data_IF_666477660636
#
_entry.id   IF_666477660636
#
_cell.length_a   1.000
_cell.length_b   1.000
_cell.length_c   1.000
_cell.angle_alpha   90.00
_cell.angle_beta   90.00
_cell.angle_gamma   90.00
#
_symmetry.space_group_name_H-M   'P 1'
#
loop_
_entity.id
_entity.type
_entity.pdbx_description
1 polymer ?
#
# COMPACT_ATOMS: atom_id res chain seq x y z
N UNK A 1 2.47 24.51 0.35
CA UNK A 1 1.42 22.89 0.99
C UNK A 1 2.25 22.01 1.20
N UNK A 2 2.11 21.12 2.19
CA UNK A 2 2.87 20.45 2.50
C UNK A 2 2.99 18.55 1.26
N UNK A 3 4.27 18.34 1.07
CA UNK A 3 4.15 17.33 0.17
C UNK A 3 3.98 16.12 0.76
N UNK A 4 2.94 15.27 0.15
CA UNK A 4 2.72 13.82 0.98
C UNK A 4 3.72 12.40 -0.63
N UNK A 5 4.40 12.03 0.84
CA UNK A 5 5.62 11.17 0.05
C UNK A 5 4.89 9.76 -0.66
N UNK A 6 5.36 8.67 -1.21
CA UNK A 6 5.34 7.62 -1.68
C UNK A 6 6.18 6.97 -0.72
N UNK A 7 5.41 5.72 0.11
CA UNK A 7 6.24 4.97 1.54
C UNK A 7 6.11 3.67 1.04
N UNK A 8 5.72 3.49 -0.27
CA UNK A 8 4.81 2.13 -0.26
C UNK A 8 4.49 1.41 -1.45
N UNK A 9 4.94 0.45 -1.60
CA UNK A 9 4.51 -0.32 -3.15
C UNK A 9 3.67 -1.08 -2.76
N UNK A 10 2.71 -1.18 -3.94
CA UNK A 10 1.68 -2.53 -3.54
C UNK A 10 1.90 -3.31 -5.18
N UNK A 11 1.96 -4.92 -5.10
CA UNK A 11 1.56 -5.66 -6.23
C UNK A 11 0.81 -7.00 -6.52
N UNK A 12 -0.23 -7.26 -7.48
CA UNK A 12 -0.97 -8.01 -6.66
C UNK A 12 -0.29 -9.37 -7.74
N UNK A 13 -0.61 -10.72 -6.41
CA UNK A 13 -0.22 -11.71 -6.82
C UNK A 13 -1.32 -12.98 -7.03
N UNK A 14 -1.06 -14.04 -7.50
CA UNK A 14 -2.38 -14.68 -7.51
C UNK A 14 -1.74 -16.01 -6.88
N UNK A 15 -0.47 -16.29 -6.74
CA UNK A 15 0.02 -17.57 -5.81
C UNK A 15 1.00 -17.06 -4.83
N UNK A 16 0.58 -16.69 -3.64
CA UNK A 16 1.33 -16.05 -2.73
C UNK A 16 2.88 -16.52 -2.41
N UNK A 17 2.94 -17.95 -2.55
CA UNK A 17 3.90 -18.47 -2.03
C UNK A 17 5.18 -18.52 -3.36
N UNK A 18 4.46 -18.54 -4.19
CA UNK A 18 5.25 -18.69 -5.95
C UNK A 18 6.04 -17.06 -5.87
N UNK A 19 5.19 -15.78 -5.38
CA UNK A 19 5.48 -14.94 -5.51
C UNK A 19 6.68 -14.41 -4.73
N UNK A 20 6.26 -14.66 -3.63
CA UNK A 20 7.56 -14.61 -2.51
C UNK A 20 8.54 -15.04 -2.64
N UNK A 21 8.71 -16.55 -3.23
CA UNK A 21 9.83 -17.04 -3.38
C UNK A 21 10.62 -16.00 -4.83
N UNK A 22 9.69 -16.32 -5.82
CA UNK A 22 10.81 -15.42 -6.75
C UNK A 22 11.49 -14.17 -6.26
N UNK A 23 11.02 -13.14 -5.70
CA UNK A 23 11.22 -12.05 -5.02
C UNK A 23 12.22 -12.43 -4.14
N UNK A 24 12.11 -13.47 -3.08
CA UNK A 24 13.31 -13.61 -2.20
C UNK A 24 14.52 -14.16 -3.10
N UNK A 25 14.38 -14.96 -4.04
CA UNK A 25 15.54 -15.77 -4.63
C UNK A 25 16.43 -14.84 -5.37
N UNK A 26 15.22 -13.47 -6.45
CA UNK A 26 15.60 -12.90 -7.32
C UNK A 26 16.40 -11.65 -6.83
N UNK A 27 15.77 -11.59 -5.62
CA UNK A 27 16.48 -9.74 -4.98
C UNK A 27 17.11 -9.60 -4.18
N UNK A 28 16.32 -10.95 -3.05
CA UNK A 28 17.12 -10.82 -1.70
C UNK A 28 15.91 -10.58 -1.03
N UNK A 29 14.52 -9.93 -0.95
CA UNK A 29 14.06 -9.66 -0.54
C UNK A 29 13.15 -10.69 0.89
N UNK A 30 12.58 -9.91 1.49
CA UNK A 30 12.07 -11.04 3.22
C UNK A 30 10.61 -10.66 2.78
N UNK A 31 9.84 -11.74 2.67
CA UNK A 31 8.65 -11.37 2.73
C UNK A 31 8.26 -11.97 4.04
N UNK A 32 6.82 -11.95 4.46
CA UNK A 32 6.57 -12.21 5.75
C UNK A 32 4.37 -12.58 5.09
N UNK A 33 4.55 -13.36 5.11
CA UNK A 33 3.09 -13.97 4.93
C UNK A 33 2.43 -14.07 6.16
N UNK A 34 0.96 -12.93 6.20
CA UNK A 34 -0.36 -12.63 7.10
C UNK A 34 -0.86 -13.39 6.87
N UNK A 35 -1.70 -13.89 7.61
CA UNK A 35 -2.85 -14.56 7.61
C UNK A 35 -3.93 -14.04 7.09
N UNK A 36 -5.90 -14.79 6.86
CA UNK A 36 -6.74 -14.73 6.20
C UNK A 36 -7.25 -13.53 6.62
N UNK A 37 -7.07 -12.91 8.05
CA UNK A 37 -7.22 -11.91 8.95
C UNK A 37 -7.07 -11.00 8.15
N UNK A 38 -5.66 -10.86 7.38
CA UNK A 38 -5.05 -9.39 7.07
C UNK A 38 -5.36 -9.89 5.53
N UNK A 39 -6.18 -10.44 4.84
CA UNK A 39 -6.44 -10.58 3.59
C UNK A 39 -5.55 -11.38 2.73
N UNK A 40 -4.92 -12.51 3.59
CA UNK A 40 -3.74 -13.13 2.99
C UNK A 40 -2.71 -11.90 2.41
N UNK A 41 -2.44 -11.03 2.54
CA UNK A 41 -1.32 -10.21 2.39
C UNK A 41 0.42 -10.27 2.92
N UNK A 42 1.08 -9.99 1.82
CA UNK A 42 2.78 -10.55 2.16
C UNK A 42 3.16 -9.38 2.48
N UNK A 43 3.95 -8.75 3.43
CA UNK A 43 4.72 -7.88 3.37
C UNK A 43 6.05 -8.21 2.90
N UNK A 44 6.53 -7.60 1.99
CA UNK A 44 7.72 -7.73 1.73
C UNK A 44 8.72 -6.65 1.93
N UNK A 45 9.71 -6.79 2.34
CA UNK A 45 11.27 -5.91 2.69
C UNK A 45 11.76 -6.28 2.09
N UNK A 46 12.09 -4.51 1.62
CA UNK A 46 13.30 -4.72 0.32
C UNK A 46 14.92 -4.29 0.73
N UNK A 47 14.56 -3.61 2.19
CA UNK A 47 15.73 -2.87 2.29
C UNK A 47 15.91 -3.02 4.09
N UNK A 48 17.28 -2.83 4.40
CA UNK A 48 17.32 -3.05 5.52
C UNK A 48 16.35 -1.93 6.76
N UNK A 49 16.33 -2.38 7.98
CA UNK A 49 15.26 -1.87 8.65
C UNK A 49 15.96 -1.91 10.33
N UNK A 50 15.63 -0.62 11.07
CA UNK A 50 16.35 -0.97 12.37
C UNK A 50 15.05 -1.73 12.85
N UNK A 51 15.28 -1.75 14.28
CA UNK A 51 14.33 -2.08 15.62
C UNK A 51 13.25 -1.87 15.50
N UNK A 52 12.62 -0.29 15.22
CA UNK A 52 11.44 0.08 14.99
C UNK A 52 10.83 -0.23 13.50
N UNK A 53 11.14 -1.12 12.34
CA UNK A 53 11.17 -1.02 11.62
C UNK A 53 11.13 -0.10 10.66
N UNK A 54 11.83 1.11 10.83
CA UNK A 54 12.41 2.34 10.24
C UNK A 54 13.23 1.93 9.21
N UNK A 55 13.42 2.26 7.88
CA UNK A 55 14.06 2.44 6.87
C UNK A 55 15.52 2.72 6.91
N UNK A 56 17.03 2.30 6.98
CA UNK A 56 17.78 3.24 7.20
C UNK A 56 18.83 3.96 6.14
N UNK A 57 18.30 3.58 4.41
CA UNK A 57 18.86 3.82 3.54
C UNK A 57 17.74 5.02 2.25
N UNK A 58 17.91 6.76 2.82
CA UNK A 58 16.91 7.33 2.66
C UNK A 58 16.67 6.68 0.60
N UNK A 59 15.56 6.77 0.39
CA UNK A 59 14.81 6.58 -0.83
C UNK A 59 14.74 5.22 -1.14
N UNK A 60 14.88 4.02 -0.23
CA UNK A 60 14.52 2.69 -0.24
C UNK A 60 13.42 2.90 0.57
N UNK A 61 12.34 1.95 -0.39
CA UNK A 61 10.84 1.95 0.15
C UNK A 61 10.48 0.04 0.19
N UNK A 62 10.13 -0.26 1.40
CA UNK A 62 9.53 -1.45 1.62
C UNK A 62 7.66 -1.66 0.73
N UNK A 63 7.50 -2.46 0.50
CA UNK A 63 6.08 -2.80 -0.25
C UNK A 63 5.15 -4.14 0.59
N UNK A 64 4.24 -4.65 -0.52
CA UNK A 64 3.70 -5.63 -0.63
C UNK A 64 3.03 -6.44 -1.53
N UNK A 65 2.05 -7.75 -1.41
CA UNK A 65 2.07 -8.22 -2.47
C UNK A 65 0.54 -8.20 -1.52
N UNK A 66 -0.67 -8.23 -2.58
CA UNK A 66 -1.95 -8.79 -2.08
C UNK A 66 -2.59 -9.79 -3.18
N UNK A 67 -3.83 -10.26 -2.92
CA UNK A 67 -4.12 -11.20 -3.24
C UNK A 67 -5.17 -10.40 -4.44
N UNK A 68 -4.93 -10.58 -6.26
CA UNK A 68 -4.94 -10.40 -7.13
C UNK A 68 -7.17 -10.68 -7.30
N UNK A 69 -7.76 -9.80 -6.73
CA UNK A 69 -9.25 -10.28 -7.28
C UNK A 69 -10.09 -9.84 -8.67
N UNK A 70 -9.25 -8.53 -9.15
CA UNK A 70 -10.31 -8.01 -10.02
C UNK A 70 -8.42 -7.73 -11.31
N UNK A 71 -9.04 -8.17 -12.65
CA UNK A 71 -8.29 -8.24 -14.18
C UNK A 71 -7.80 -6.73 -14.41
N UNK A 72 -8.13 -5.88 -13.39
CA UNK A 72 -7.62 -4.43 -13.64
C UNK A 72 -6.44 -3.84 -12.41
N UNK A 73 -5.98 -4.61 -11.41
CA UNK A 73 -5.82 -4.73 -10.17
C UNK A 73 -4.11 -4.63 -11.39
N UNK A 74 -2.86 -4.14 -10.56
CA UNK A 74 -1.46 -4.03 -11.45
C UNK A 74 -0.63 -3.64 -10.19
N UNK A 75 0.68 -3.33 -10.21
CA UNK A 75 1.43 -3.03 -9.31
C UNK A 75 1.08 -0.95 -9.20
N UNK A 76 1.06 -0.69 -8.09
CA UNK A 76 0.46 0.86 -8.27
C UNK A 76 1.68 1.29 -6.59
N UNK A 77 1.72 2.10 -6.32
CA UNK A 77 2.02 3.15 -4.92
C UNK A 77 1.00 3.86 -4.02
N UNK A 78 1.52 3.93 -3.16
CA UNK A 78 1.08 4.24 -1.68
C UNK A 78 1.50 5.64 -1.12
N UNK A 79 0.49 6.41 -1.05
CA UNK A 79 1.36 7.87 -0.60
C UNK A 79 0.39 8.45 0.76
N UNK A 80 1.52 8.99 1.58
CA UNK A 80 1.34 9.34 3.18
C UNK A 80 0.07 10.11 3.06
N UNK A 81 -0.61 10.38 3.58
CA UNK A 81 -1.57 11.31 4.07
C UNK A 81 -1.72 11.66 5.31
N UNK A 82 -1.74 12.78 5.68
CA UNK A 82 -1.79 13.31 7.22
C UNK A 82 -3.33 13.12 7.36
N UNK A 83 -4.44 13.43 6.62
CA UNK A 83 -5.69 13.52 7.01
C UNK A 83 -6.39 12.74 5.60
N UNK A 84 -6.51 11.59 5.91
CA UNK A 84 -7.59 10.79 4.62
C UNK A 84 -8.59 11.10 3.96
N UNK A 85 -9.20 11.74 4.64
CA UNK A 85 -10.40 12.35 4.58
C UNK A 85 -10.24 13.74 3.82
N UNK A 86 -9.75 14.64 4.05
CA UNK A 86 -9.25 15.56 3.72
C UNK A 86 -8.89 15.29 1.91
N UNK A 87 -7.72 14.02 1.84
CA UNK A 87 -7.37 13.61 0.66
C UNK A 87 -8.12 13.12 -0.25
N UNK A 88 -9.41 12.15 0.25
CA UNK A 88 -10.54 12.04 -0.74
C UNK A 88 -11.17 13.00 -1.07
N UNK A 89 -12.08 13.99 -0.77
CA UNK A 89 -12.04 15.31 -0.76
C UNK A 89 -11.57 15.99 -2.29
N UNK A 90 -10.10 15.91 -1.99
CA UNK A 90 -8.84 16.60 -2.77
C UNK A 90 -9.27 15.99 -3.89
N UNK A 91 -9.27 14.54 -4.18
CA UNK A 91 -9.08 13.56 -5.44
C UNK A 91 -10.28 14.00 -5.93
N UNK A 92 -11.00 14.01 -5.35
CA UNK A 92 -12.06 14.12 -6.19
C UNK A 92 -12.49 15.71 -6.86
N UNK A 93 -12.12 16.61 -5.74
CA UNK A 93 -12.52 18.05 -6.53
C UNK A 93 -10.81 18.20 -7.77
N UNK A 94 -9.95 17.03 -8.00
CA UNK A 94 -8.76 17.60 -8.64
C UNK A 94 -9.35 16.68 -9.98
N UNK A 95 -10.34 16.07 -9.94
CA UNK A 95 -11.00 15.40 -10.79
C UNK A 95 -10.59 13.54 -11.56
N UNK A 96 -10.24 13.33 -9.69
CA UNK A 96 -9.50 11.83 -9.52
C UNK A 96 -11.52 11.10 -8.99
N UNK A 97 -11.29 9.90 -9.00
CA UNK A 97 -12.25 9.03 -8.77
C UNK A 97 -11.75 8.03 -7.21
N UNK A 98 -12.73 8.95 -6.20
CA UNK A 98 -12.39 7.74 -4.89
C UNK A 98 -12.93 6.14 -4.83
N UNK A 99 -12.04 5.02 -4.85
CA UNK A 99 -12.65 4.15 -4.85
C UNK A 99 -12.71 3.63 -3.79
N UNK A 100 -12.34 3.69 -2.29
CA UNK A 100 -12.37 3.35 -1.19
C UNK A 100 -11.36 2.04 -0.92
N UNK A 101 -11.80 1.87 -0.04
CA UNK A 101 -11.32 0.17 0.30
C UNK A 101 -12.29 -1.00 -0.15
N UNK A 102 -12.85 -1.50 1.18
CA UNK A 102 -13.69 -3.10 0.73
C UNK A 102 -14.87 -2.55 0.35
N UNK A 103 -15.21 -1.43 1.36
CA UNK A 103 -16.30 -0.27 0.93
C UNK A 103 -16.24 0.61 -0.04
N UNK A 104 -17.30 0.83 -0.90
CA UNK A 104 -16.85 1.62 -2.19
C UNK A 104 -17.01 2.90 -1.11
N UNK A 105 -16.63 4.04 -1.47
CA UNK A 105 -16.51 5.20 -1.47
C UNK A 105 -15.92 5.83 0.18
N UNK A 106 -15.32 4.46 1.19
CA UNK A 106 -14.93 4.59 2.05
C UNK A 106 -13.45 4.01 2.86
N UNK A 107 -12.93 4.36 3.43
CA UNK A 107 -11.30 3.69 3.82
C UNK A 107 -11.26 2.61 4.31
N UNK A 108 -11.04 1.52 4.47
CA UNK A 108 -10.39 0.64 5.49
C UNK A 108 -9.55 1.00 6.41
N UNK A 109 -10.00 0.67 8.00
CA UNK A 109 -9.29 0.49 8.84
C UNK A 109 -8.28 -0.59 8.96
N UNK A 110 -7.21 -0.29 8.98
CA UNK A 110 -6.19 -1.69 9.12
C UNK A 110 -5.50 -1.47 10.77
N UNK A 111 -6.04 -2.31 11.36
CA UNK A 111 -5.39 -2.28 13.13
C UNK A 111 -3.59 -2.48 12.90
N UNK A 112 -3.15 -1.38 13.59
CA UNK A 112 -1.82 -1.15 13.70
C UNK A 112 -1.05 -0.29 12.25
N UNK A 113 -1.75 -0.13 11.42
CA UNK A 113 -1.39 0.34 10.31
C UNK A 113 -1.52 1.47 9.70
N UNK A 114 -3.01 1.69 9.64
CA UNK A 114 -4.29 3.21 9.54
C UNK A 114 -5.04 2.80 8.88
N UNK A 115 -5.72 4.14 8.32
CA UNK A 115 -6.64 4.31 7.04
C UNK A 115 -6.30 4.05 5.85
N UNK A 116 -6.75 3.53 4.95
CA UNK A 116 -6.49 2.95 3.54
C UNK A 116 -7.46 3.20 2.52
N UNK A 117 -7.21 3.76 1.45
CA UNK A 117 -8.31 4.62 0.29
C UNK A 117 -7.83 4.27 -1.15
N UNK A 118 -8.18 3.41 -1.62
CA UNK A 118 -7.60 3.41 -3.63
C UNK A 118 -8.94 4.22 -3.75
N UNK A 119 -7.76 4.97 -5.17
CA UNK A 119 -8.44 5.85 -5.92
C UNK A 119 -7.79 5.81 -7.31
N UNK A 120 -8.45 6.52 -8.52
CA UNK A 120 -8.06 6.58 -9.48
C UNK A 120 -7.86 8.21 -10.37
N UNK A 121 -6.93 8.45 -10.70
CA UNK A 121 -5.97 9.83 -11.06
C UNK A 121 -6.80 9.46 -11.97
N UNK A 122 -5.87 11.08 -12.52
CA UNK A 122 -7.30 11.71 -13.96
C UNK A 122 -7.06 10.70 -14.96
N UNK A 123 -5.57 10.17 -14.94
CA UNK A 123 -5.19 9.20 -16.21
C UNK A 123 -6.07 7.66 -16.09
N UNK A 124 -6.27 7.36 -14.71
CA UNK A 124 -7.11 6.42 -15.08
C UNK A 124 -6.30 5.49 -14.06
N UNK A 125 -4.73 5.86 -13.77
CA UNK A 125 -3.95 5.18 -12.85
C UNK A 125 -4.77 5.29 -11.44
N UNK A 126 -4.42 3.73 -10.85
CA UNK A 126 -4.67 3.14 -9.81
C UNK A 126 -3.88 3.25 -8.50
N UNK A 127 -4.00 4.13 -7.90
CA UNK A 127 -3.31 4.44 -6.90
C UNK A 127 -3.50 4.47 -5.12
N UNK A 128 -3.13 4.25 -4.11
CA UNK A 128 -3.63 4.10 -2.97
C UNK A 128 -3.24 5.14 -1.90
N UNK A 129 -4.18 5.55 -1.08
CA UNK A 129 -3.46 6.40 -0.30
C UNK A 129 -3.48 6.02 1.18
N UNK A 130 -2.71 6.38 2.04
CA UNK A 130 -2.77 5.55 3.57
C UNK A 130 -2.95 6.91 4.75
N UNK A 131 -3.27 6.87 5.81
CA UNK A 131 -2.84 7.85 7.13
C UNK A 131 -2.60 6.72 7.87
N UNK A 132 -1.20 6.85 8.22
CA UNK A 132 -0.44 5.75 8.90
C UNK A 132 -1.11 6.24 10.08
N UNK A 133 -1.04 5.29 11.13
CA UNK A 133 -1.98 5.07 12.65
C UNK A 133 -0.74 5.94 13.60
N UNK A 134 -0.89 6.24 14.31
CA UNK A 134 0.07 7.24 15.70
C UNK A 134 0.96 5.91 16.10
N UNK A 135 2.09 6.30 15.98
CA UNK A 135 3.13 5.44 16.95
C UNK A 135 3.28 5.75 18.59
N UNK A 136 3.18 4.79 19.19
CA UNK A 136 2.94 5.01 20.67
C UNK A 136 4.71 4.33 21.25
#
# INVERSE_FOLDING_TARGET
MKMNPVVHFEMPYQDSQRAADFYQKTFGWKPQMMGPEMGSYVVVQTTEVDANNMIQTPGHINGGLFKKTKPDQVPSVVIAVDDIYEAMKAIAAAGGTVLGGQKPGEPDDIPGIGLYCGFLDTEGNRVSILQPSPRM
#
